data_IF_562015416945
#
_entry.id   IF_562015416945
#
_cell.length_a   1.000
_cell.length_b   1.000
_cell.length_c   1.000
_cell.angle_alpha   90.00
_cell.angle_beta   90.00
_cell.angle_gamma   90.00
#
_symmetry.space_group_name_H-M   'P 1'
#
loop_
_entity.id
_entity.type
_entity.pdbx_description
1 polymer ?
#
# COMPACT_ATOMS: atom_id res chain seq x y z
N UNK A 1 12.97 -55.42 9.39
CA UNK A 1 11.76 -55.79 8.35
C UNK A 1 10.87 -55.07 8.14
N UNK A 2 10.63 -54.03 7.95
CA UNK A 2 9.19 -53.23 7.63
C UNK A 2 8.91 -52.64 6.22
N UNK A 3 8.39 -53.05 5.22
CA UNK A 3 7.62 -52.47 4.45
C UNK A 3 8.39 -52.11 3.28
N UNK A 4 9.27 -52.76 2.37
CA UNK A 4 9.05 -51.97 1.24
C UNK A 4 8.63 -52.75 0.25
N UNK A 5 7.35 -52.95 0.50
CA UNK A 5 6.65 -53.19 -0.31
C UNK A 5 4.67 -52.32 -0.65
N UNK A 6 4.72 -51.82 0.32
CA UNK A 6 3.95 -50.11 0.73
C UNK A 6 4.48 -49.53 -0.18
N UNK A 7 5.89 -49.09 -0.11
CA UNK A 7 6.19 -48.07 -0.98
C UNK A 7 6.45 -47.82 -3.09
N UNK A 8 6.72 -49.56 -3.02
CA UNK A 8 6.78 -49.66 -4.22
C UNK A 8 5.07 -49.92 -5.29
N UNK A 9 4.04 -50.01 -4.17
CA UNK A 9 2.70 -49.44 -5.17
C UNK A 9 2.54 -48.30 -5.13
N UNK A 10 3.18 -47.36 -4.29
CA UNK A 10 2.92 -46.11 -4.39
C UNK A 10 3.88 -45.04 -5.28
N UNK A 11 5.09 -45.68 -5.84
CA UNK A 11 5.35 -45.38 -6.65
C UNK A 11 5.37 -46.11 -8.37
N UNK A 12 4.34 -47.09 -8.00
CA UNK A 12 3.52 -47.90 -9.42
C UNK A 12 2.28 -47.02 -10.11
N UNK A 13 1.85 -46.41 -9.15
CA UNK A 13 0.30 -45.46 -9.08
C UNK A 13 1.11 -44.19 -9.79
N UNK A 14 2.31 -43.90 -9.52
CA UNK A 14 2.31 -42.47 -9.84
C UNK A 14 3.27 -42.92 -11.11
N UNK A 15 3.86 -44.08 -11.59
CA UNK A 15 4.51 -44.39 -12.62
C UNK A 15 3.77 -44.62 -14.01
N UNK A 16 2.08 -45.13 -13.21
CA UNK A 16 1.07 -45.03 -14.26
C UNK A 16 0.21 -44.39 -15.26
N UNK A 17 0.40 -43.20 -14.54
CA UNK A 17 -0.37 -41.80 -14.32
C UNK A 17 0.33 -41.05 -14.39
N UNK A 18 1.44 -41.13 -13.97
CA UNK A 18 2.11 -39.64 -13.81
C UNK A 18 2.93 -39.39 -15.10
N UNK A 19 2.89 -40.02 -16.54
CA UNK A 19 3.06 -39.66 -17.80
C UNK A 19 2.56 -38.19 -18.74
N UNK A 20 0.85 -38.96 -18.16
CA UNK A 20 -0.34 -37.99 -18.86
C UNK A 20 -0.69 -36.76 -17.67
N UNK A 21 -0.65 -37.05 -16.58
CA UNK A 21 -0.91 -36.08 -15.51
C UNK A 21 -0.03 -34.54 -15.07
N UNK A 22 1.12 -35.24 -15.78
CA UNK A 22 2.88 -34.52 -15.78
C UNK A 22 3.17 -33.81 -16.93
N UNK A 23 1.99 -34.77 -17.83
CA UNK A 23 2.20 -33.68 -19.18
C UNK A 23 1.18 -32.69 -19.49
N UNK A 24 -0.01 -32.79 -18.85
CA UNK A 24 -1.20 -31.78 -18.55
C UNK A 24 -0.93 -31.04 -17.41
N UNK A 25 -0.23 -31.09 -16.31
CA UNK A 25 0.35 -30.26 -15.68
C UNK A 25 1.67 -29.31 -15.97
N UNK A 26 2.07 -30.01 -16.76
CA UNK A 26 3.54 -29.36 -17.36
C UNK A 26 3.25 -27.71 -18.17
N UNK A 27 2.23 -27.92 -18.88
CA UNK A 27 1.77 -27.14 -19.55
C UNK A 27 1.16 -25.57 -19.38
N UNK A 28 0.02 -26.18 -18.39
CA UNK A 28 -0.59 -24.72 -17.90
C UNK A 28 -0.29 -24.69 -16.65
N UNK A 29 0.11 -25.33 -15.66
CA UNK A 29 0.91 -25.17 -14.56
C UNK A 29 2.31 -24.51 -14.71
N UNK A 30 3.06 -24.64 -15.85
CA UNK A 30 4.18 -23.70 -15.61
C UNK A 30 4.18 -22.53 -15.94
N UNK A 31 3.11 -22.33 -17.38
CA UNK A 31 2.48 -21.49 -17.46
C UNK A 31 2.16 -20.36 -16.39
N UNK A 32 1.17 -20.79 -15.45
CA UNK A 32 0.96 -20.49 -14.28
C UNK A 32 1.81 -19.43 -13.46
N UNK A 33 2.77 -21.07 -13.02
CA UNK A 33 3.67 -20.70 -12.01
C UNK A 33 5.05 -19.19 -12.73
N UNK A 34 5.50 -19.02 -14.06
CA UNK A 34 5.82 -18.21 -14.79
C UNK A 34 5.18 -16.92 -14.48
N UNK A 35 4.00 -16.65 -15.03
CA UNK A 35 3.03 -15.50 -14.61
C UNK A 35 3.50 -14.87 -13.52
N UNK A 36 2.93 -15.61 -12.57
CA UNK A 36 3.02 -15.35 -11.25
C UNK A 36 4.69 -14.59 -10.58
N UNK A 37 5.66 -15.69 -11.31
CA UNK A 37 6.94 -15.19 -11.11
C UNK A 37 7.39 -13.54 -11.74
N UNK A 38 6.61 -13.70 -12.56
CA UNK A 38 6.89 -12.23 -13.84
C UNK A 38 6.22 -11.14 -13.21
N UNK A 39 5.43 -11.11 -12.57
CA UNK A 39 4.69 -10.58 -11.34
C UNK A 39 5.09 -10.09 -10.29
N UNK A 40 5.96 -10.80 -9.62
CA UNK A 40 6.74 -10.41 -7.92
C UNK A 40 8.11 -9.71 -8.95
N UNK A 41 8.43 -10.42 -10.21
CA UNK A 41 9.73 -9.86 -10.41
C UNK A 41 9.86 -8.14 -10.80
N UNK A 42 8.30 -8.29 -11.56
CA UNK A 42 7.72 -6.84 -11.91
C UNK A 42 7.35 -5.90 -10.26
N UNK A 43 6.66 -6.61 -9.58
CA UNK A 43 6.73 -5.91 -7.82
C UNK A 43 7.97 -5.62 -7.60
N UNK A 44 8.77 -6.49 -7.44
CA UNK A 44 10.48 -6.19 -6.35
C UNK A 44 11.44 -4.80 -7.51
N UNK A 45 11.31 -4.82 -8.85
CA UNK A 45 11.90 -3.99 -9.65
C UNK A 45 11.16 -2.25 -9.54
N UNK A 46 9.57 -2.44 -9.77
CA UNK A 46 9.17 -1.53 -9.88
C UNK A 46 8.70 -0.44 -8.15
N UNK A 47 8.94 -1.25 -7.22
CA UNK A 47 8.40 -0.53 -5.67
C UNK A 47 10.12 -0.37 -5.20
N UNK A 48 11.16 -1.02 -6.03
CA UNK A 48 12.50 -0.48 -5.38
C UNK A 48 12.71 0.88 -6.15
N UNK A 49 12.51 0.82 -7.54
CA UNK A 49 12.86 2.49 -8.29
C UNK A 49 11.97 3.46 -7.84
N UNK A 50 10.36 3.29 -7.52
CA UNK A 50 9.15 3.88 -6.93
C UNK A 50 9.76 4.56 -5.22
N UNK A 51 10.15 3.41 -4.58
CA UNK A 51 10.39 3.85 -3.42
C UNK A 51 12.03 4.35 -3.43
N UNK A 52 13.29 4.93 -4.26
CA UNK A 52 14.49 5.22 -4.47
C UNK A 52 13.68 6.88 -4.49
N UNK A 53 12.58 6.87 -5.90
CA UNK A 53 12.12 8.03 -6.58
C UNK A 53 11.92 8.97 -4.88
N UNK A 54 10.78 8.18 -4.40
CA UNK A 54 10.18 8.80 -3.32
C UNK A 54 10.98 9.43 -2.23
N UNK A 55 11.99 9.10 -1.61
CA UNK A 55 12.89 9.25 -0.56
C UNK A 55 13.53 10.66 -1.34
N UNK A 56 14.01 10.91 -2.41
CA UNK A 56 14.48 12.44 -2.79
C UNK A 56 14.03 13.48 -3.51
N UNK A 57 12.31 12.95 -3.81
CA UNK A 57 11.48 13.77 -4.78
C UNK A 57 11.24 15.08 -4.42
N UNK A 58 10.82 15.05 -2.48
CA UNK A 58 10.34 16.17 -2.26
C UNK A 58 12.06 17.73 -1.64
N UNK A 59 13.00 16.22 -1.33
CA UNK A 59 14.31 16.99 -0.88
C UNK A 59 14.75 17.92 -2.11
N UNK A 60 14.61 17.36 -3.65
CA UNK A 60 14.97 18.25 -4.69
C UNK A 60 14.00 19.37 -5.32
N UNK A 61 12.74 19.02 -4.97
CA UNK A 61 11.94 20.17 -4.85
C UNK A 61 12.20 21.19 -4.26
N UNK A 62 12.48 21.14 -2.73
CA UNK A 62 13.03 21.89 -1.83
C UNK A 62 14.24 22.33 -2.45
N UNK A 63 15.33 21.51 -3.08
CA UNK A 63 16.66 21.89 -3.36
C UNK A 63 16.47 23.67 -4.90
N UNK A 64 14.73 22.80 -5.58
CA UNK A 64 14.66 23.97 -7.00
C UNK A 64 14.59 25.43 -6.11
N UNK A 65 13.88 25.29 -4.67
CA UNK A 65 13.51 26.79 -4.37
C UNK A 65 12.09 26.59 -4.09
N UNK A 66 11.24 25.35 -4.04
CA UNK A 66 9.84 25.13 -3.47
C UNK A 66 9.35 25.41 -2.05
N UNK A 67 8.57 25.80 -1.95
CA UNK A 67 8.40 26.19 -0.22
C UNK A 67 7.24 25.08 -0.40
N UNK A 68 7.10 24.63 1.29
CA UNK A 68 6.20 23.47 1.47
C UNK A 68 4.69 23.79 1.20
N UNK A 69 3.77 24.56 0.73
CA UNK A 69 3.10 25.06 0.50
C UNK A 69 2.36 24.71 -1.63
N UNK A 70 3.55 24.65 -2.14
CA UNK A 70 3.89 24.44 -3.28
C UNK A 70 4.08 22.72 -3.44
N UNK A 71 5.11 22.13 -2.51
CA UNK A 71 5.06 21.43 -2.16
C UNK A 71 3.81 19.86 -2.01
N UNK A 72 3.50 20.72 -0.93
CA UNK A 72 2.18 20.11 -0.79
C UNK A 72 0.90 20.29 -1.68
N UNK A 73 0.45 21.43 -2.47
CA UNK A 73 0.19 21.05 -3.97
C UNK A 73 0.38 19.77 -4.72
N UNK A 74 1.93 19.73 -5.01
CA UNK A 74 2.26 18.74 -5.82
C UNK A 74 1.67 17.22 -5.44
N UNK A 75 2.42 17.25 -4.15
CA UNK A 75 2.50 15.91 -3.55
C UNK A 75 0.06 15.59 -3.49
N UNK A 76 -0.44 16.98 -3.01
CA UNK A 76 -1.77 16.43 -3.73
C UNK A 76 -2.71 15.93 -5.15
N UNK A 77 -1.72 17.07 -5.49
CA UNK A 77 -2.02 16.27 -7.10
C UNK A 77 -1.33 14.77 -7.55
N UNK A 78 -0.58 14.49 -6.75
CA UNK A 78 -0.30 13.25 -7.20
C UNK A 78 -1.30 12.22 -6.44
N UNK A 79 -1.65 12.39 -5.60
CA UNK A 79 -2.81 11.91 -4.77
C UNK A 79 -4.24 12.07 -5.23
N UNK A 80 -4.22 13.33 -5.75
CA UNK A 80 -5.87 13.24 -6.68
C UNK A 80 -5.61 12.31 -8.47
N UNK A 81 -4.46 11.99 -8.72
CA UNK A 81 -3.63 11.31 -9.67
C UNK A 81 -4.08 10.38 -9.45
N UNK A 82 -3.63 9.65 -8.21
CA UNK A 82 -3.76 8.20 -8.11
C UNK A 82 -5.27 7.47 -7.49
N UNK A 83 -6.19 8.81 -6.83
CA UNK A 83 -7.36 8.87 -6.03
C UNK A 83 -8.47 8.41 -7.98
N UNK A 84 -8.18 9.46 -9.07
CA UNK A 84 -9.34 9.98 -9.88
C UNK A 84 -8.75 8.65 -11.52
N UNK A 85 -7.43 8.39 -12.08
CA UNK A 85 -6.84 7.73 -12.45
C UNK A 85 -6.75 6.47 -12.44
N UNK A 86 -6.12 6.34 -11.02
CA UNK A 86 -6.40 4.70 -10.29
C UNK A 86 -7.58 4.19 -10.41
N UNK A 87 -8.60 4.50 -10.01
CA UNK A 87 -9.99 4.32 -10.12
C UNK A 87 -10.53 3.84 -11.58
N UNK A 88 -10.43 5.16 -12.37
CA UNK A 88 -10.59 4.52 -14.33
C UNK A 88 -9.98 3.66 -14.82
N UNK A 89 -8.42 3.31 -14.26
CA UNK A 89 -7.56 2.55 -15.46
C UNK A 89 -8.10 1.07 -14.59
N UNK A 90 -8.42 1.01 -13.40
CA UNK A 90 -8.47 -0.29 -12.74
C UNK A 90 -9.63 -0.90 -14.09
N UNK A 91 -10.92 -0.31 -13.94
CA UNK A 91 -11.47 -0.22 -14.63
C UNK A 91 -11.82 -0.83 -16.59
N UNK A 92 -10.37 0.36 -16.74
CA UNK A 92 -10.17 0.00 -18.31
C UNK A 92 -9.57 -0.96 -18.63
N UNK A 93 -8.66 -1.29 -17.02
CA UNK A 93 -8.02 -2.46 -17.21
C UNK A 93 -8.68 -4.02 -17.61
N UNK A 94 -9.91 -4.16 -17.43
CA UNK A 94 -10.81 -5.52 -17.77
C UNK A 94 -11.42 -5.24 -18.61
N UNK A 95 -11.37 -3.80 -19.55
CA UNK A 95 -12.03 -4.06 -21.52
C UNK A 95 -10.65 -4.09 -22.03
N UNK A 96 -9.56 -3.33 -21.92
CA UNK A 96 -8.44 -3.28 -22.80
C UNK A 96 -7.91 -4.58 -22.77
N UNK A 97 -7.51 -5.10 -21.27
CA UNK A 97 -6.31 -6.04 -20.85
C UNK A 97 -5.58 -5.57 -20.40
N UNK A 98 -5.51 -6.04 -18.90
CA UNK A 98 -4.25 -6.20 -17.93
C UNK A 98 -2.95 -5.88 -18.24
N UNK A 99 -2.41 -6.64 -19.10
CA UNK A 99 -0.70 -6.47 -19.61
C UNK A 99 -0.61 -5.15 -20.02
N UNK A 100 -1.75 -4.70 -21.07
CA UNK A 100 -1.77 -3.47 -22.25
C UNK A 100 -1.55 -2.32 -20.77
N UNK A 101 -2.40 -2.03 -20.20
CA UNK A 101 -2.40 -1.40 -19.03
C UNK A 101 -1.09 -1.29 -18.10
N UNK A 102 -0.78 -2.17 -17.78
CA UNK A 102 1.01 -2.48 -17.06
C UNK A 102 1.63 -1.95 -17.68
N UNK A 103 1.83 -2.55 -19.33
CA UNK A 103 2.61 -2.08 -19.98
C UNK A 103 2.96 -0.38 -20.08
N UNK A 104 1.89 -0.11 -20.22
CA UNK A 104 1.42 1.57 -20.85
C UNK A 104 1.74 2.52 -19.61
N UNK A 105 1.39 2.32 -18.14
CA UNK A 105 2.34 2.48 -17.22
C UNK A 105 3.26 2.27 -16.52
N UNK A 106 4.36 1.40 -17.29
CA UNK A 106 5.22 0.75 -16.99
C UNK A 106 6.41 2.03 -17.22
N UNK A 107 6.05 2.57 -18.96
CA UNK A 107 6.25 3.72 -19.74
C UNK A 107 5.93 4.74 -19.57
N UNK A 108 4.71 5.23 -18.83
CA UNK A 108 4.43 6.48 -18.34
C UNK A 108 5.01 6.64 -17.10
N UNK A 109 4.83 5.93 -16.04
CA UNK A 109 5.91 6.42 -14.95
C UNK A 109 7.28 6.52 -14.87
N UNK A 110 8.00 6.28 -15.37
CA UNK A 110 9.54 6.42 -15.90
C UNK A 110 9.46 7.64 -16.50
N UNK A 111 8.60 7.98 -17.46
CA UNK A 111 8.84 9.08 -18.77
C UNK A 111 8.50 10.55 -17.84
N UNK A 112 7.11 10.51 -17.48
CA UNK A 112 6.57 11.66 -16.68
C UNK A 112 8.00 11.79 -15.46
N UNK A 113 8.44 10.99 -14.64
CA UNK A 113 9.16 10.73 -13.91
C UNK A 113 10.56 11.19 -13.88
N UNK A 114 11.50 11.12 -15.40
CA UNK A 114 12.32 12.14 -16.07
C UNK A 114 11.96 12.91 -16.11
N UNK A 115 10.82 13.59 -16.62
CA UNK A 115 10.41 14.85 -17.34
C UNK A 115 10.68 15.48 -15.90
N UNK A 116 9.80 15.26 -14.61
CA UNK A 116 9.80 16.19 -13.62
C UNK A 116 11.36 16.06 -12.80
N UNK A 117 12.28 15.55 -13.35
CA UNK A 117 13.95 15.85 -13.28
C UNK A 117 14.39 17.42 -13.75
N UNK A 118 13.69 17.41 -15.27
CA UNK A 118 14.45 18.63 -15.72
C UNK A 118 13.04 20.04 -15.69
N UNK A 119 11.84 19.55 -14.89
CA UNK A 119 11.16 20.79 -15.47
C UNK A 119 10.82 21.73 -13.97
N UNK A 120 11.28 22.75 -13.74
CA UNK A 120 11.04 23.67 -12.58
C UNK A 120 9.86 24.52 -12.75
N UNK A 121 8.91 24.92 -13.72
CA UNK A 121 7.52 25.23 -13.74
C UNK A 121 6.98 24.27 -12.85
N UNK A 122 6.29 24.97 -11.31
CA UNK A 122 5.23 24.39 -10.79
C UNK A 122 3.96 24.04 -11.40
N UNK A 123 3.42 24.52 -12.21
CA UNK A 123 2.37 24.40 -12.83
C UNK A 123 2.16 22.54 -13.74
N UNK A 124 3.27 22.52 -14.24
CA UNK A 124 3.47 21.68 -15.23
C UNK A 124 4.10 20.37 -14.43
N UNK A 125 5.06 20.93 -13.02
CA UNK A 125 4.95 19.48 -12.16
C UNK A 125 3.85 19.04 -11.33
N UNK A 126 3.03 19.57 -10.97
CA UNK A 126 1.43 19.96 -11.10
C UNK A 126 0.49 18.39 -11.62
N UNK A 127 0.96 18.71 -12.85
CA UNK A 127 0.30 18.58 -13.57
C UNK A 127 1.06 16.98 -14.29
N UNK A 128 2.14 17.16 -14.11
CA UNK A 128 3.17 15.91 -14.62
C UNK A 128 2.75 15.04 -13.00
N UNK A 129 3.07 15.51 -12.25
CA UNK A 129 2.86 14.83 -10.55
C UNK A 129 1.65 13.76 -10.80
N UNK A 130 0.22 14.45 -10.84
CA UNK A 130 -0.81 14.20 -10.98
C UNK A 130 -1.01 13.03 -12.13
N UNK A 131 -0.53 12.83 -13.34
CA UNK A 131 -0.51 11.71 -14.02
C UNK A 131 -0.24 10.50 -13.70
N UNK A 132 1.72 10.88 -12.91
CA UNK A 132 2.61 10.11 -12.11
C UNK A 132 1.71 9.05 -11.35
N UNK A 133 0.87 10.19 -10.45
CA UNK A 133 0.42 9.52 -9.21
C UNK A 133 -0.80 8.63 -9.37
N UNK A 134 -1.29 8.67 -11.13
CA UNK A 134 -2.39 7.95 -11.37
C UNK A 134 -2.04 6.53 -11.66
N UNK A 135 -0.49 6.62 -12.69
CA UNK A 135 -0.51 5.74 -13.24
C UNK A 135 0.35 4.41 -12.32
N UNK A 136 0.73 5.27 -11.38
CA UNK A 136 1.33 4.51 -9.79
C UNK A 136 0.30 3.95 -9.57
N UNK A 137 -0.53 4.37 -8.83
CA UNK A 137 -1.48 3.32 -8.14
C UNK A 137 -2.07 2.03 -9.49
N UNK A 138 -2.57 2.69 -10.33
CA UNK A 138 -3.02 1.69 -11.35
C UNK A 138 -1.73 0.42 -11.74
N UNK A 139 -0.15 0.47 -11.49
CA UNK A 139 0.25 -0.56 -11.59
C UNK A 139 0.10 -1.58 -10.18
N UNK A 140 -0.14 -1.12 -9.28
CA UNK A 140 -0.34 -1.69 -7.79
C UNK A 140 -1.87 -2.62 -8.56
N UNK A 141 -2.43 -1.34 -8.63
CA UNK A 141 -4.31 -2.55 -8.55
C UNK A 141 -4.51 -3.77 -9.68
N UNK A 142 -3.63 -2.96 -10.98
CA UNK A 142 -3.63 -4.08 -12.01
C UNK A 142 -2.99 -5.76 -11.94
N UNK A 143 -1.75 -5.09 -11.13
CA UNK A 143 -0.88 -6.31 -10.70
C UNK A 143 -1.72 -7.02 -9.96
N UNK A 144 -1.85 -6.92 -8.75
CA UNK A 144 -3.34 -7.90 -7.99
C UNK A 144 -4.25 -8.36 -8.46
N UNK A 145 -5.16 -7.40 -9.61
CA UNK A 145 -5.86 -8.05 -10.39
C UNK A 145 -5.43 -9.17 -11.33
N UNK A 146 -4.22 -9.12 -11.90
CA UNK A 146 -3.90 -9.93 -12.74
C UNK A 146 -3.42 -11.27 -11.91
N UNK A 147 -2.60 -11.08 -10.98
CA UNK A 147 -2.48 -12.35 -9.87
C UNK A 147 -3.71 -13.19 -9.58
N UNK A 148 -4.66 -12.52 -8.94
CA UNK A 148 -5.75 -13.13 -9.00
C UNK A 148 -6.57 -14.03 -10.11
N UNK A 149 -6.09 -13.37 -11.61
CA UNK A 149 -6.70 -14.10 -13.03
C UNK A 149 -5.66 -14.99 -12.73
N UNK A 150 -4.41 -15.05 -12.59
CA UNK A 150 -3.27 -16.47 -12.50
C UNK A 150 -2.97 -17.09 -11.58
N UNK A 151 -3.89 -16.88 -10.54
CA UNK A 151 -3.57 -17.56 -9.46
C UNK A 151 -4.73 -18.64 -9.18
N UNK A 152 -4.81 -20.27 -8.58
CA UNK A 152 -5.83 -20.40 -8.04
C UNK A 152 -6.20 -20.69 -6.71
N UNK A 153 -7.85 -20.20 -6.58
CA UNK A 153 -8.38 -19.82 -5.15
C UNK A 153 -7.49 -19.95 -3.90
N UNK A 154 -7.14 -21.79 -3.83
CA UNK A 154 -6.15 -22.27 -2.76
C UNK A 154 -4.95 -21.55 -2.45
N UNK A 155 -4.64 -21.16 -3.61
CA UNK A 155 -3.13 -20.39 -3.52
C UNK A 155 -2.85 -18.75 -3.33
N UNK A 156 -3.93 -18.11 -3.51
CA UNK A 156 -3.88 -17.14 -3.30
C UNK A 156 -3.81 -16.14 -2.35
N UNK A 157 -4.34 -16.36 -1.16
CA UNK A 157 -3.65 -15.68 0.35
C UNK A 157 -2.49 -16.29 0.22
N UNK A 158 -1.82 -17.22 -0.14
CA UNK A 158 -0.11 -17.70 0.39
C UNK A 158 0.78 -16.76 -0.95
N UNK A 159 0.21 -16.33 -2.25
CA UNK A 159 0.52 -15.70 -3.05
C UNK A 159 0.63 -14.20 -3.34
N UNK A 160 -0.75 -13.77 -2.60
CA UNK A 160 -0.52 -12.44 -1.90
C UNK A 160 -0.18 -11.65 -1.15
N UNK A 161 0.16 -13.04 0.44
CA UNK A 161 1.39 -12.70 1.76
C UNK A 161 2.49 -12.50 0.92
N UNK A 162 3.03 -13.21 -0.03
CA UNK A 162 4.48 -13.20 -0.82
C UNK A 162 4.65 -11.70 -1.66
N UNK A 163 3.39 -11.36 -2.65
CA UNK A 163 3.54 -10.00 -3.19
C UNK A 163 3.84 -9.21 -1.43
N UNK A 164 3.04 -9.05 -1.36
CA UNK A 164 2.99 -7.93 0.18
C UNK A 164 4.39 -8.41 0.42
N UNK A 165 5.26 -9.27 1.23
CA UNK A 165 6.47 -9.84 1.44
C UNK A 165 7.62 -8.63 0.90
N UNK A 166 7.60 -9.12 -0.69
CA UNK A 166 8.47 -8.91 -1.63
C UNK A 166 8.21 -7.11 -1.60
N UNK A 167 6.84 -6.12 -1.84
CA UNK A 167 6.65 -4.84 -1.98
C UNK A 167 7.52 -4.53 -0.82
N UNK A 168 7.18 -4.80 0.56
CA UNK A 168 7.71 -4.23 1.65
C UNK A 168 9.23 -4.26 1.88
N UNK A 169 9.53 -5.16 1.55
CA UNK A 169 11.17 -5.62 1.66
C UNK A 169 11.45 -4.72 0.25
N UNK A 170 10.97 -4.84 -0.79
CA UNK A 170 11.97 -3.78 -2.20
C UNK A 170 11.58 -2.40 -1.31
N UNK A 171 10.79 -2.00 -0.58
CA UNK A 171 10.41 -0.47 0.19
C UNK A 171 11.54 -0.26 0.86
N UNK A 172 11.94 -0.92 1.45
CA UNK A 172 12.93 -1.30 2.19
C UNK A 172 14.41 -0.75 1.89
N UNK A 173 14.62 -1.12 0.81
CA UNK A 173 15.55 -1.22 0.16
C UNK A 173 16.05 0.10 -0.83
N UNK A 174 14.72 -0.07 -1.39
CA UNK A 174 14.30 1.56 -2.73
C UNK A 174 14.20 2.56 -1.56
N UNK A 175 13.98 2.68 -0.13
CA UNK A 175 14.41 3.92 0.08
C UNK A 175 15.83 3.77 1.04
N UNK A 176 16.46 2.44 1.73
CA UNK A 176 17.83 2.90 1.63
C UNK A 176 18.52 3.49 0.20
N UNK A 177 18.89 2.75 -0.77
CA UNK A 177 19.24 2.62 -1.35
C UNK A 177 19.26 4.54 -2.28
N UNK A 178 17.77 4.66 -2.42
CA UNK A 178 17.42 6.28 -2.70
C UNK A 178 18.43 7.20 -1.74
N UNK A 179 18.02 6.95 -0.63
CA UNK A 179 18.78 7.96 0.10
C UNK A 179 20.40 7.98 0.41
N UNK A 180 21.05 6.92 -0.05
CA UNK A 180 22.66 6.53 -0.33
C UNK A 180 22.76 7.88 -1.64
N UNK A 181 22.32 7.09 -2.65
CA UNK A 181 22.35 7.71 -3.92
C UNK A 181 21.90 9.00 -3.86
N UNK A 182 21.19 9.64 -3.35
CA UNK A 182 21.23 11.05 -3.16
C UNK A 182 21.87 11.81 -2.21
N UNK A 183 22.83 11.03 -1.42
CA UNK A 183 24.48 11.72 -1.03
C UNK A 183 25.03 11.65 -1.83
N UNK A 184 25.17 10.65 -2.26
CA UNK A 184 26.42 10.32 -3.39
C UNK A 184 26.36 10.76 -4.79
N UNK A 185 25.10 10.89 -5.75
CA UNK A 185 25.37 10.98 -7.20
C UNK A 185 24.21 12.55 -6.76
N UNK A 186 23.62 12.79 -6.16
CA UNK A 186 22.65 14.21 -5.89
C UNK A 186 21.55 13.83 -5.99
N UNK A 187 21.00 14.70 -5.61
CA UNK A 187 18.72 14.61 -5.66
C UNK A 187 18.27 14.03 -7.20
N UNK A 188 18.63 15.16 -8.57
CA UNK A 188 18.13 14.98 -9.58
C UNK A 188 19.13 13.88 -10.01
N UNK A 189 19.83 13.33 -9.80
CA UNK A 189 20.63 12.02 -10.33
C UNK A 189 19.91 10.94 -9.77
N UNK A 190 19.78 10.80 -8.83
CA UNK A 190 18.90 9.27 -7.95
C UNK A 190 17.30 9.69 -8.55
N UNK A 191 16.70 10.54 -8.57
CA UNK A 191 15.86 10.48 -9.55
C UNK A 191 15.91 10.06 -11.36
N UNK A 192 16.71 10.29 -11.81
CA UNK A 192 17.05 9.74 -13.03
C UNK A 192 17.00 8.18 -12.88
N UNK A 193 18.08 8.51 -12.32
CA UNK A 193 18.66 6.60 -11.72
C UNK A 193 17.29 5.89 -11.13
N UNK A 194 16.70 6.14 -10.53
CA UNK A 194 15.72 5.61 -9.93
C UNK A 194 14.47 5.24 -11.61
N UNK A 195 14.03 6.32 -12.21
CA UNK A 195 13.04 6.32 -13.33
C UNK A 195 13.68 5.82 -14.56
N UNK A 196 15.29 5.90 -14.88
CA UNK A 196 15.48 4.41 -15.97
C UNK A 196 15.57 3.53 -15.19
N UNK A 197 16.15 3.18 -14.28
CA UNK A 197 16.05 1.61 -13.49
C UNK A 197 14.69 0.85 -13.52
N UNK A 198 13.88 2.22 -13.91
CA UNK A 198 12.06 1.36 -13.63
C UNK A 198 11.71 0.65 -14.94
N UNK A 199 12.49 1.22 -16.11
CA UNK A 199 11.99 0.88 -17.37
C UNK A 199 13.06 -0.66 -17.63
N UNK A 200 13.36 -0.88 -16.64
CA UNK A 200 13.45 -3.16 -16.77
C UNK A 200 12.29 -3.90 -16.19
N UNK A 201 11.54 -2.86 -15.63
CA UNK A 201 9.98 -3.63 -15.25
C UNK A 201 9.13 -3.59 -16.41
N UNK A 202 9.80 -3.32 -17.65
CA UNK A 202 9.21 -3.44 -18.64
C UNK A 202 9.48 -4.85 -19.06
N UNK A 203 10.33 -5.31 -18.88
CA UNK A 203 10.87 -7.08 -19.26
C UNK A 203 10.01 -8.05 -18.74
N UNK A 204 9.34 -8.43 -17.76
CA UNK A 204 8.88 -9.25 -17.15
C UNK A 204 7.28 -9.01 -17.52
N UNK A 205 6.88 -7.86 -18.16
CA UNK A 205 5.82 -7.50 -18.60
C UNK A 205 5.68 -7.79 -20.04
N UNK A 206 6.21 -8.10 -20.67
CA UNK A 206 6.54 -8.51 -21.91
C UNK A 206 6.26 -9.84 -22.48
N UNK A 207 6.84 -10.85 -21.72
CA UNK A 207 6.65 -11.82 -21.32
C UNK A 207 5.24 -12.20 -20.90
N UNK A 208 4.58 -11.37 -19.58
CA UNK A 208 3.21 -11.48 -19.08
C UNK A 208 2.31 -12.25 -20.28
N UNK A 209 1.56 -13.70 -19.79
CA UNK A 209 0.60 -14.06 -20.58
C UNK A 209 -1.14 -13.92 -19.24
N UNK A 210 -1.59 -12.88 -19.65
CA UNK A 210 -2.69 -12.95 -18.57
C UNK A 210 -4.22 -13.54 -19.27
N UNK A 211 -4.77 -13.95 -18.62
CA UNK A 211 -5.85 -14.49 -19.09
C UNK A 211 -7.19 -13.02 -18.75
N UNK A 212 -7.06 -12.83 -19.10
CA UNK A 212 -8.33 -11.47 -19.02
C UNK A 212 -9.78 -11.68 -18.87
N UNK A 213 -10.22 -11.55 -17.95
CA UNK A 213 -11.55 -11.70 -16.99
C UNK A 213 -12.40 -10.31 -17.29
N UNK A 214 -13.49 -10.67 -18.11
CA UNK A 214 -14.45 -9.27 -18.34
C UNK A 214 -14.99 -9.07 -16.90
N UNK A 215 -15.23 -8.15 -16.40
CA UNK A 215 -16.15 -7.94 -15.33
C UNK A 215 -17.30 -6.93 -15.77
N UNK A 216 -18.26 -7.14 -14.91
CA UNK A 216 -19.54 -6.31 -15.81
C UNK A 216 -19.39 -5.15 -14.77
N UNK A 217 -19.39 -3.58 -15.60
CA UNK A 217 -19.51 -2.47 -14.22
C UNK A 217 -20.97 -2.08 -14.07
N UNK A 218 -21.88 -2.49 -14.23
CA UNK A 218 -23.19 -2.13 -13.77
C UNK A 218 -24.02 -2.97 -12.58
N UNK A 219 -23.18 -3.47 -12.02
CA UNK A 219 -23.43 -3.73 -10.72
C UNK A 219 -23.05 -3.60 -9.34
N UNK A 220 -21.62 -2.76 -9.86
CA UNK A 220 -20.72 -2.51 -8.57
C UNK A 220 -21.76 -1.47 -7.46
N UNK A 221 -22.08 -0.25 -8.10
CA UNK A 221 -22.38 0.55 -7.18
C UNK A 221 -23.83 0.70 -6.72
N UNK A 222 -24.29 -0.34 -6.86
CA UNK A 222 -25.72 -0.89 -5.93
C UNK A 222 -25.76 -0.98 -4.50
N UNK A 223 -25.71 -0.50 -3.44
CA UNK A 223 -25.74 -0.84 -2.19
C UNK A 223 -26.56 -0.94 -1.62
N UNK A 224 -28.21 -0.61 -2.08
CA UNK A 224 -29.66 -0.95 -2.31
C UNK A 224 -29.84 -2.15 -0.99
N UNK A 225 -29.32 -3.24 -1.81
CA UNK A 225 -29.38 -4.55 -1.15
C UNK A 225 -28.87 -5.27 0.05
N UNK A 226 -28.16 -4.16 0.53
CA UNK A 226 -27.17 -3.89 1.80
C UNK A 226 -28.26 -4.54 3.32
N UNK A 227 -27.89 -5.51 3.84
CA UNK A 227 -28.45 -5.05 4.96
C UNK A 227 -28.74 -4.13 6.03
N UNK A 228 -29.30 -3.49 7.26
CA UNK A 228 -28.79 -2.34 8.21
C UNK A 228 -27.83 -2.91 9.41
N UNK A 229 -27.03 -3.77 9.08
CA UNK A 229 -25.81 -4.26 9.89
C UNK A 229 -24.34 -4.00 9.12
N UNK A 230 -24.82 -4.40 7.59
CA UNK A 230 -23.42 -4.40 6.86
C UNK A 230 -23.22 -3.03 6.14
N UNK A 231 -24.48 -1.82 6.20
CA UNK A 231 -25.05 -0.47 6.19
C UNK A 231 -23.95 0.25 6.78
N UNK A 232 -24.07 -0.53 8.13
CA UNK A 232 -23.36 0.48 9.57
C UNK A 232 -21.75 0.00 9.55
N UNK A 233 -21.78 -1.39 9.35
CA UNK A 233 -20.51 -1.63 9.57
C UNK A 233 -19.61 -0.94 8.01
N UNK A 234 -20.31 -0.94 7.29
CA UNK A 234 -19.26 0.15 6.36
C UNK A 234 -18.99 1.17 6.63
N UNK A 235 -20.20 2.20 7.06
CA UNK A 235 -20.27 3.39 8.05
C UNK A 235 -19.07 3.67 8.64
N UNK A 236 -18.94 2.87 9.86
CA UNK A 236 -17.87 2.78 10.23
C UNK A 236 -16.59 2.74 9.50
N UNK A 237 -16.44 1.97 8.81
CA UNK A 237 -15.44 1.57 7.63
C UNK A 237 -14.37 2.70 7.35
N UNK A 238 -15.62 3.37 6.52
CA UNK A 238 -15.63 4.43 5.54
C UNK A 238 -15.05 5.88 6.37
N UNK A 239 -15.53 5.92 7.49
CA UNK A 239 -15.43 7.29 8.58
C UNK A 239 -14.24 6.90 9.07
N UNK A 240 -13.62 5.61 9.47
CA UNK A 240 -12.47 5.59 9.93
C UNK A 240 -11.48 5.50 8.92
N UNK A 241 -11.80 5.07 7.68
CA UNK A 241 -10.57 5.25 6.98
C UNK A 241 -10.37 7.14 6.28
N UNK A 242 -11.42 7.79 6.20
CA UNK A 242 -11.66 9.28 6.26
C UNK A 242 -11.19 10.12 7.27
N UNK A 243 -10.69 9.79 8.67
CA UNK A 243 -10.16 10.03 9.77
C UNK A 243 -8.28 9.68 9.98
N UNK A 244 -8.15 8.57 9.64
CA UNK A 244 -6.79 7.78 9.40
C UNK A 244 -6.27 8.44 8.46
N UNK A 245 -7.01 8.56 6.93
CA UNK A 245 -6.19 9.10 5.97
C UNK A 245 -5.81 10.35 6.22
N UNK A 246 -6.85 11.62 6.61
CA UNK A 246 -6.24 12.82 6.86
C UNK A 246 -5.42 12.38 7.85
N UNK A 247 -5.72 12.68 9.11
CA UNK A 247 -4.34 12.40 10.18
C UNK A 247 -3.07 11.61 9.66
N UNK A 248 -3.26 10.86 8.91
CA UNK A 248 -2.00 10.19 7.87
C UNK A 248 -1.40 10.86 6.92
N UNK A 249 -2.39 11.30 6.09
CA UNK A 249 -2.20 12.10 5.04
C UNK A 249 -0.80 13.77 4.93
N UNK A 250 -1.18 14.08 6.34
CA UNK A 250 -0.50 15.32 6.93
C UNK A 250 0.88 15.37 6.68
N UNK A 251 1.10 13.97 7.12
CA UNK A 251 3.11 13.82 7.51
C UNK A 251 3.48 12.80 6.96
N UNK A 252 3.16 11.73 6.54
CA UNK A 252 3.11 10.36 5.77
C UNK A 252 3.93 10.42 4.49
N UNK A 253 3.73 11.31 3.41
CA UNK A 253 4.24 11.95 2.50
C UNK A 253 5.43 12.71 2.36
N UNK A 254 5.08 13.34 3.93
CA UNK A 254 6.07 14.37 3.68
C UNK A 254 7.49 14.21 5.33
N UNK A 255 7.58 12.53 5.19
CA UNK A 255 8.68 12.19 5.96
C UNK A 255 9.84 12.69 5.57
N UNK A 256 10.33 12.71 4.48
CA UNK A 256 11.78 13.60 3.92
C UNK A 256 11.50 14.71 4.63
N UNK A 257 11.07 15.58 4.23
CA UNK A 257 11.17 16.59 4.26
C UNK A 257 11.28 16.87 6.25
N UNK A 258 10.47 16.03 7.00
CA UNK A 258 10.09 16.50 8.52
C UNK A 258 11.76 16.06 8.64
N UNK A 259 11.95 14.79 8.81
CA UNK A 259 13.53 14.50 8.77
C UNK A 259 14.36 15.88 8.64
N UNK A 260 14.39 16.04 7.41
CA UNK A 260 15.52 16.84 6.70
C UNK A 260 15.54 18.39 7.42
N UNK A 261 13.85 18.95 7.46
CA UNK A 261 13.82 20.41 8.55
C UNK A 261 13.89 20.26 10.04
N UNK A 262 13.46 18.81 10.23
CA UNK A 262 13.51 19.22 12.34
C UNK A 262 15.24 18.50 12.82
N UNK A 263 15.89 17.78 11.97
CA UNK A 263 17.40 17.03 12.46
C UNK A 263 17.92 17.27 11.35
N UNK A 264 17.88 17.74 10.18
CA UNK A 264 19.23 18.27 8.82
C UNK A 264 19.98 17.13 8.75
N UNK A 265 18.87 16.50 8.91
CA UNK A 265 19.35 14.41 8.23
C UNK A 265 19.97 14.90 6.84
N UNK A 266 20.89 13.89 6.71
CA UNK A 266 21.46 13.02 5.35
C UNK A 266 20.41 12.71 4.46
N UNK A 267 20.53 13.24 3.30
CA UNK A 267 19.24 11.92 2.55
C UNK A 267 19.76 10.40 3.17
N UNK A 268 21.01 10.05 3.05
CA UNK A 268 21.44 8.32 3.47
C UNK A 268 20.34 8.17 4.99
N UNK A 269 20.76 9.12 5.90
CA UNK A 269 19.79 9.15 7.27
C UNK A 269 18.48 9.22 7.08
N UNK A 270 18.10 9.84 6.12
CA UNK A 270 16.76 9.78 5.95
C UNK A 270 15.77 8.70 5.37
N UNK A 271 16.86 8.24 4.45
CA UNK A 271 16.40 6.71 3.85
C UNK A 271 16.64 5.51 4.63
N UNK A 272 17.41 5.90 5.72
CA UNK A 272 17.08 4.72 6.55
C UNK A 272 16.00 4.76 7.36
N UNK A 273 15.31 6.22 8.03
CA UNK A 273 14.98 6.26 8.94
C UNK A 273 13.32 5.78 8.41
N UNK A 274 13.19 6.16 7.00
CA UNK A 274 11.93 5.68 6.38
C UNK A 274 11.83 3.67 6.00
N UNK A 275 13.28 3.52 5.92
CA UNK A 275 13.42 1.95 5.75
C UNK A 275 12.76 1.12 6.96
N UNK A 276 13.38 1.98 8.23
CA UNK A 276 12.98 1.59 9.62
C UNK A 276 11.09 1.48 9.64
N UNK A 277 10.85 2.58 9.15
CA UNK A 277 9.35 2.65 9.47
C UNK A 277 8.49 1.94 8.05
N UNK A 278 9.41 1.70 6.87
CA UNK A 278 8.32 0.50 6.34
C UNK A 278 8.77 -1.04 7.08
N UNK A 279 10.06 -0.99 7.69
CA UNK A 279 9.86 -2.52 7.87
C UNK A 279 9.02 -2.73 9.30
N UNK A 280 8.45 -1.53 10.19
CA UNK A 280 7.38 -1.42 11.14
C UNK A 280 6.41 -1.43 10.47
N UNK A 281 5.92 -1.60 9.61
CA UNK A 281 4.74 -1.53 8.55
C UNK A 281 4.57 -3.25 8.47
N UNK A 282 5.66 -3.44 7.73
CA UNK A 282 5.51 -4.98 7.85
C UNK A 282 5.59 -6.13 8.73
N UNK A 283 6.44 -5.41 9.55
CA UNK A 283 6.25 -6.35 10.94
C UNK A 283 5.24 -6.41 11.59
N UNK A 284 4.27 -5.13 12.15
CA UNK A 284 3.13 -4.71 12.10
C UNK A 284 1.95 -5.72 11.22
N UNK A 285 1.90 -5.28 10.24
CA UNK A 285 1.12 -6.41 9.03
C UNK A 285 1.59 -7.77 9.71
N UNK A 286 1.97 -8.62 9.54
CA UNK A 286 2.84 -10.37 9.99
C UNK A 286 2.24 -10.82 11.45
N UNK A 287 2.21 -9.50 12.25
CA UNK A 287 2.07 -10.03 13.46
C UNK A 287 0.36 -9.47 13.75
N UNK A 288 -0.46 -8.69 13.08
CA UNK A 288 -1.30 -8.78 13.28
C UNK A 288 -2.70 -9.61 13.35
N UNK A 289 -2.22 -11.10 12.86
CA UNK A 289 -3.20 -12.21 12.79
C UNK A 289 -2.87 -12.97 14.45
N UNK A 290 -2.28 -12.92 14.43
CA UNK A 290 -1.41 -13.79 15.75
C UNK A 290 -2.26 -12.81 16.82
N UNK A 291 -1.92 -11.60 17.05
CA UNK A 291 -2.51 -10.80 17.91
C UNK A 291 -3.77 -10.50 18.21
N UNK A 292 -4.44 -10.01 16.97
CA UNK A 292 -5.91 -10.21 17.13
C UNK A 292 -6.42 -11.11 17.16
N UNK A 293 -5.97 -12.58 17.00
CA UNK A 293 -6.72 -14.05 17.58
C UNK A 293 -6.67 -13.96 19.32
N UNK A 294 -5.54 -13.55 19.83
CA UNK A 294 -5.37 -13.78 21.00
C UNK A 294 -5.84 -12.51 22.14
N UNK A 295 -6.16 -11.60 21.34
CA UNK A 295 -6.70 -10.61 22.49
C UNK A 295 -7.82 -10.10 21.60
N UNK A 296 -8.68 -10.79 20.61
CA UNK A 296 -10.00 -10.75 20.44
C UNK A 296 -10.16 -9.27 18.98
N UNK A 297 -10.44 -9.70 17.62
CA UNK A 297 -9.97 -8.46 16.88
C UNK A 297 -10.35 -7.30 17.16
N UNK A 298 -11.48 -6.91 17.62
CA UNK A 298 -11.98 -5.02 17.81
C UNK A 298 -11.56 -5.01 19.01
N UNK A 299 -11.24 -5.77 20.23
CA UNK A 299 -10.46 -5.09 21.19
C UNK A 299 -9.20 -4.90 20.83
N UNK A 300 -8.31 -5.69 20.13
CA UNK A 300 -6.87 -5.55 20.00
C UNK A 300 -7.36 -4.27 19.15
N UNK A 301 -8.16 -3.82 17.96
CA UNK A 301 -7.93 -2.80 17.31
C UNK A 301 -8.19 -1.74 18.06
N UNK A 302 -9.28 -1.14 18.68
CA UNK A 302 -9.10 -0.57 19.79
C UNK A 302 -8.53 0.00 20.72
N UNK A 303 -6.84 -1.12 21.33
CA UNK A 303 -6.15 -0.67 22.18
C UNK A 303 -5.12 -0.09 21.08
N UNK A 304 -5.10 -0.52 20.23
CA UNK A 304 -3.61 -0.32 19.01
C UNK A 304 -3.62 1.46 18.54
N UNK A 305 -5.49 1.53 18.08
CA UNK A 305 -5.83 3.27 18.07
C UNK A 305 -5.61 3.91 19.08
N UNK A 306 -6.18 3.27 20.48
CA UNK A 306 -5.83 4.46 21.89
C UNK A 306 -4.41 4.70 21.68
N UNK A 307 -3.37 3.74 21.70
CA UNK A 307 -1.54 3.67 22.04
C UNK A 307 -1.39 4.63 20.71
N UNK A 308 -1.86 5.00 19.67
CA UNK A 308 -1.44 5.71 18.64
C UNK A 308 -1.79 7.61 19.31
N UNK A 309 -2.79 7.57 20.26
CA UNK A 309 -2.74 8.79 20.30
C UNK A 309 -1.45 9.36 21.11
N UNK A 310 -1.12 9.17 22.14
CA UNK A 310 -0.06 9.01 23.09
C UNK A 310 0.91 9.10 22.51
N UNK A 311 1.68 8.43 21.78
CA UNK A 311 2.45 8.27 20.39
C UNK A 311 2.65 9.23 19.62
N UNK A 312 1.73 9.48 19.17
CA UNK A 312 1.67 11.13 18.41
C UNK A 312 1.89 12.14 18.97
N UNK A 313 1.23 12.57 20.17
CA UNK A 313 1.88 13.53 21.16
C UNK A 313 3.42 13.35 21.72
N UNK A 314 3.90 12.03 21.47
CA UNK A 314 5.28 11.95 21.76
C UNK A 314 6.11 12.44 20.48
N UNK A 315 5.88 12.22 19.57
CA UNK A 315 6.63 13.25 18.34
C UNK A 315 6.18 14.51 18.10
N UNK A 316 5.19 15.19 19.04
CA UNK A 316 5.27 16.58 19.43
C UNK A 316 6.74 17.54 19.95
N UNK A 317 6.91 16.16 20.95
CA UNK A 317 8.04 16.92 22.24
C UNK A 317 9.62 15.80 21.44
N UNK A 318 9.69 15.23 21.01
CA UNK A 318 10.98 14.37 20.70
C UNK A 318 11.61 15.21 19.95
N UNK A 319 12.79 15.79 20.31
CA UNK A 319 13.59 16.54 19.79
C UNK A 319 15.24 15.60 19.15
N UNK A 320 14.97 14.75 19.87
CA UNK A 320 16.38 13.54 19.49
C UNK A 320 15.91 12.92 18.23
N UNK A 321 16.62 12.76 16.99
CA UNK A 321 16.61 11.82 16.07
C UNK A 321 16.82 10.02 16.05
N UNK A 322 17.37 9.85 16.81
CA UNK A 322 17.28 8.41 16.88
C UNK A 322 15.49 8.31 17.74
N UNK A 323 15.10 8.87 18.62
CA UNK A 323 14.15 8.80 19.35
C UNK A 323 12.86 8.88 18.67
N UNK A 324 12.70 10.20 17.92
CA UNK A 324 12.06 10.48 17.10
C UNK A 324 11.58 9.20 16.01
N UNK A 325 12.94 8.82 15.14
CA UNK A 325 12.80 7.64 14.24
C UNK A 325 12.08 6.73 14.49
N UNK A 326 12.30 6.15 15.95
CA UNK A 326 11.90 5.22 16.91
C UNK A 326 10.12 5.17 17.22
N UNK A 327 9.91 6.14 17.34
CA UNK A 327 8.25 6.91 17.98
C UNK A 327 7.25 6.91 16.04
N UNK A 328 8.32 7.55 15.12
CA UNK A 328 7.80 7.30 13.96
C UNK A 328 7.70 6.18 13.66
N UNK A 329 8.72 5.11 13.26
CA UNK A 329 8.30 3.82 13.36
C UNK A 329 7.32 2.88 14.02
N UNK A 330 7.29 3.18 15.19
CA UNK A 330 6.19 2.09 16.16
C UNK A 330 5.36 3.14 15.62
N UNK A 331 4.52 4.36 15.47
CA UNK A 331 3.60 4.63 14.80
C UNK A 331 2.74 3.68 13.78
N UNK A 332 4.01 3.63 12.72
CA UNK A 332 3.98 2.77 11.55
C UNK A 332 3.54 1.27 11.78
N UNK A 333 4.06 0.50 12.99
CA UNK A 333 3.80 -0.55 13.56
C UNK A 333 2.22 -0.84 13.97
N UNK A 334 1.65 0.42 14.78
CA UNK A 334 0.70 0.53 15.54
C UNK A 334 -0.64 0.72 14.35
N UNK A 335 -0.35 1.32 13.39
CA UNK A 335 -1.36 1.52 12.68
C UNK A 335 -1.74 0.50 11.19
N UNK A 336 -0.45 0.15 11.11
CA UNK A 336 -0.77 -1.08 9.95
C UNK A 336 -0.82 -2.58 10.71
N UNK A 337 -1.20 -3.10 12.17
CA UNK A 337 -1.09 -4.02 12.81
C UNK A 337 -2.49 -4.36 12.53
N UNK A 338 -3.58 -3.09 12.40
CA UNK A 338 -5.04 -2.94 12.63
C UNK A 338 -5.45 -3.40 10.99
N UNK A 339 -5.16 -2.37 10.46
CA UNK A 339 -5.27 -2.76 8.81
C UNK A 339 -5.86 -4.29 8.44
N UNK A 340 -5.35 -5.28 8.61
CA UNK A 340 -5.76 -6.90 8.05
C UNK A 340 -6.78 -7.35 8.82
N UNK A 341 -6.90 -6.80 10.12
CA UNK A 341 -7.77 -7.06 10.88
C UNK A 341 -9.16 -6.46 10.65
N UNK A 342 -9.52 -4.68 10.65
CA UNK A 342 -10.43 -4.25 9.92
C UNK A 342 -10.58 -4.68 8.92
N UNK A 343 -10.03 -4.90 7.69
CA UNK A 343 -9.93 -5.49 6.14
C UNK A 343 -11.13 -6.91 6.40
N UNK A 344 -10.51 -7.92 7.31
CA UNK A 344 -11.17 -9.17 7.48
C UNK A 344 -12.27 -8.72 8.09
N UNK A 345 -12.74 -7.92 8.83
CA UNK A 345 -14.07 -8.14 9.53
C UNK A 345 -14.54 -7.11 8.41
N UNK A 346 -14.48 -6.45 7.93
CA UNK A 346 -15.34 -5.54 6.63
C UNK A 346 -16.13 -6.64 5.92
N UNK A 347 -14.48 -7.37 4.98
CA UNK A 347 -15.16 -8.32 4.00
C UNK A 347 -16.03 -10.16 4.64
N UNK A 348 -15.75 -9.85 6.19
CA UNK A 348 -16.76 -10.73 6.77
C UNK A 348 -17.99 -10.23 6.59
N UNK A 349 -18.63 -9.58 6.65
CA UNK A 349 -19.92 -8.56 6.45
C UNK A 349 -20.74 -8.71 5.30
N UNK A 350 -19.71 -8.48 4.40
CA UNK A 350 -20.45 -7.96 3.17
C UNK A 350 -19.92 -8.65 2.13
N UNK A 351 -20.85 -8.67 1.20
CA UNK A 351 -21.24 -10.28 0.02
C UNK A 351 -19.61 -9.79 -0.88
N UNK A 352 -19.67 -11.38 -1.13
CA UNK A 352 -18.41 -11.54 -2.05
C UNK A 352 -18.29 -10.60 -3.48
N UNK A 353 -19.77 -10.50 -3.51
CA UNK A 353 -19.89 -9.88 -5.45
C UNK A 353 -19.53 -7.96 -4.79
N UNK A 354 -19.95 -7.52 -3.97
CA UNK A 354 -19.00 -6.14 -3.39
C UNK A 354 -17.99 -5.78 -3.12
N UNK A 355 -17.10 -6.80 -2.63
CA UNK A 355 -15.67 -6.66 -2.16
C UNK A 355 -14.70 -6.31 -2.79
N UNK A 356 -14.72 -5.90 -4.50
CA UNK A 356 -13.99 -5.44 -5.09
C UNK A 356 -14.50 -3.68 -5.28
N UNK A 357 -15.62 -3.50 -4.90
CA UNK A 357 -16.05 -2.06 -5.14
C UNK A 357 -15.67 -1.17 -3.99
N UNK A 358 -16.51 -2.38 -2.87
CA UNK A 358 -15.78 -1.53 -1.21
C UNK A 358 -14.18 -1.10 -1.22
N UNK A 359 -13.35 -2.02 -1.87
CA UNK A 359 -11.67 -1.83 -1.94
C UNK A 359 -11.61 -0.99 -2.80
N UNK A 360 -12.30 -0.45 -3.82
CA UNK A 360 -12.33 0.20 -5.14
C UNK A 360 -12.14 1.77 -4.24
N UNK A 361 -13.59 2.06 -3.59
CA UNK A 361 -14.55 3.17 -2.89
C UNK A 361 -13.18 3.21 -1.49
N UNK A 362 -12.92 2.44 -1.26
CA UNK A 362 -12.08 2.94 0.25
C UNK A 362 -10.62 3.59 -0.31
N UNK A 363 -10.29 3.07 -1.52
CA UNK A 363 -8.82 3.58 -1.52
C UNK A 363 -8.66 4.65 -2.50
N UNK A 364 -10.23 4.61 -3.24
CA UNK A 364 -10.72 6.20 -3.77
C UNK A 364 -10.55 7.37 -2.54
N UNK A 365 -11.71 6.79 -1.42
CA UNK A 365 -12.06 7.75 -0.30
C UNK A 365 -10.23 7.85 0.26
N UNK A 366 -9.19 7.07 0.73
CA UNK A 366 -8.50 6.99 1.31
C UNK A 366 -6.85 8.22 0.58
N UNK A 367 -7.23 8.49 -0.44
CA UNK A 367 -6.58 8.78 -1.89
C UNK A 367 -6.91 10.41 -1.45
N UNK A 368 -8.34 10.41 -1.22
CA UNK A 368 -8.84 11.40 -1.84
C UNK A 368 -8.55 12.51 -0.41
N UNK A 369 -9.00 12.13 0.62
CA UNK A 369 -8.66 12.78 2.13
C UNK A 369 -7.36 12.74 2.70
N UNK A 370 -6.16 12.14 1.88
CA UNK A 370 -4.67 12.13 1.78
C UNK A 370 -4.90 13.52 1.17
N UNK A 371 -5.15 13.42 -0.03
CA UNK A 371 -4.75 14.66 -0.71
C UNK A 371 -4.85 15.94 -0.43
N UNK A 372 -6.37 15.78 0.33
CA UNK A 372 -6.67 17.21 1.13
C UNK A 372 -5.67 17.50 1.82
N UNK A 373 -5.30 16.64 2.65
CA UNK A 373 -4.62 16.84 3.92
C UNK A 373 -2.96 17.29 3.39
N UNK A 374 -2.77 17.01 2.35
CA UNK A 374 -0.96 17.42 1.87
C UNK A 374 -1.54 18.47 1.51
N UNK A 375 -2.38 19.23 1.05
CA UNK A 375 -2.85 20.78 0.96
C UNK A 375 -2.67 21.51 2.21
N UNK A 376 -3.02 21.18 3.09
CA UNK A 376 -3.24 21.30 4.76
C UNK A 376 -2.02 21.41 5.33
N UNK A 377 -1.22 20.17 5.03
CA UNK A 377 0.53 20.31 5.03
C UNK A 377 1.40 21.75 4.94
N UNK A 378 0.75 21.82 3.54
CA UNK A 378 1.44 22.84 3.06
C UNK A 378 1.68 24.22 3.42
N UNK A 379 0.28 24.36 4.10
CA UNK A 379 -0.54 25.66 4.81
C UNK A 379 0.30 25.86 6.01
N UNK A 380 -0.14 24.53 6.90
CA UNK A 380 0.28 25.01 8.64
C UNK A 380 2.05 24.48 8.28
N UNK A 381 2.68 24.15 7.62
CA UNK A 381 4.04 23.95 7.87
C UNK A 381 4.86 25.25 7.49
N UNK A 382 4.03 25.91 6.64
CA UNK A 382 4.63 27.17 5.99
C UNK A 382 5.88 27.21 5.19
N UNK A 383 6.25 28.15 5.77
CA UNK A 383 7.87 28.30 6.10
C UNK A 383 8.17 28.73 7.25
N UNK A 384 7.41 27.83 8.65
CA UNK A 384 8.20 28.02 10.21
C UNK A 384 8.03 26.30 10.21
N UNK A 385 9.34 25.94 11.19
CA UNK A 385 9.49 24.66 11.96
C UNK A 385 8.88 24.22 12.93
N UNK A 386 8.07 25.29 13.35
CA UNK A 386 7.00 25.37 14.23
C UNK A 386 5.49 24.71 14.02
N UNK A 387 5.50 24.95 12.62
CA UNK A 387 4.33 24.03 11.47
C UNK A 387 3.85 22.83 11.95
N UNK A 388 5.40 21.98 12.19
CA UNK A 388 5.45 20.50 12.05
C UNK A 388 4.50 20.25 13.68
N UNK A 389 4.99 20.64 14.94
CA UNK A 389 4.46 20.35 16.03
C UNK A 389 2.91 20.80 15.66
N UNK A 390 2.22 21.78 15.24
CA UNK A 390 0.63 21.79 14.88
C UNK A 390 0.47 20.69 14.49
N UNK A 391 0.82 20.20 12.97
CA UNK A 391 0.74 19.00 12.53
C UNK A 391 0.47 17.97 12.78
N UNK A 392 1.28 17.45 13.89
CA UNK A 392 1.53 16.24 14.29
C UNK A 392 0.40 16.63 15.87
N UNK A 393 -0.07 17.63 16.21
CA UNK A 393 -1.03 17.68 17.02
C UNK A 393 -2.67 17.81 16.24
N UNK A 394 -3.01 18.53 15.26
CA UNK A 394 -3.68 18.09 14.24
C UNK A 394 -3.98 16.78 13.68
N UNK A 395 -2.79 16.21 13.48
CA UNK A 395 -3.15 14.71 13.31
C UNK A 395 -3.44 13.78 14.64
N UNK A 396 -2.92 14.32 15.95
CA UNK A 396 -3.20 13.88 17.34
C UNK A 396 -5.09 13.70 17.06
N UNK A 397 -4.79 14.87 16.83
CA UNK A 397 -6.72 15.24 16.97
C UNK A 397 -7.89 14.04 16.13
N UNK A 398 -6.94 14.04 14.90
CA UNK A 398 -8.05 12.80 13.63
C UNK A 398 -7.64 11.59 14.16
N UNK A 399 -6.20 11.16 14.73
CA UNK A 399 -6.51 10.05 14.74
C UNK A 399 -7.27 9.75 16.48
N UNK A 400 -7.27 10.45 17.88
CA UNK A 400 -8.41 11.05 18.80
C UNK A 400 -9.85 10.72 18.40
N UNK A 401 -9.84 11.63 17.31
CA UNK A 401 -11.83 10.83 17.06
C UNK A 401 -11.78 9.52 16.39
N UNK A 402 -10.71 9.17 15.47
CA UNK A 402 -11.01 8.14 15.34
C UNK A 402 -10.83 6.91 16.15
N UNK A 403 -10.29 6.51 17.36
CA UNK A 403 -10.20 5.97 18.63
C UNK A 403 -11.68 6.09 18.83
N UNK A 404 -12.31 7.14 19.01
CA UNK A 404 -13.55 7.55 19.51
C UNK A 404 -14.46 6.42 18.58
N UNK A 405 -14.05 6.49 17.28
CA UNK A 405 -15.23 6.27 16.08
C UNK A 405 -15.47 4.64 16.53
N UNK A 406 -14.04 4.12 16.84
CA UNK A 406 -13.42 2.60 16.78
C UNK A 406 -13.89 2.13 18.48
N UNK A 407 -14.14 2.79 19.01
CA UNK A 407 -14.63 2.52 20.51
C UNK A 407 -15.78 2.25 20.11
N UNK A 408 -16.93 3.22 19.93
CA UNK A 408 -18.25 2.93 19.04
C UNK A 408 -18.40 1.60 18.81
N UNK A 409 -17.69 1.90 17.44
CA UNK A 409 -17.54 0.08 16.48
C UNK A 409 -17.50 -1.32 17.60
N UNK A 410 -16.85 -0.71 18.77
CA UNK A 410 -16.62 -1.97 19.29
C UNK A 410 -17.34 -2.46 20.55
N UNK A 411 -18.21 -0.75 20.88
CA UNK A 411 -19.37 -1.34 21.67
C UNK A 411 -20.89 -1.98 21.13
N UNK A 412 -21.05 -1.71 20.11
CA UNK A 412 -21.87 -2.01 19.24
C UNK A 412 -21.90 -3.13 18.49
N UNK A 413 -20.48 -3.96 18.35
CA UNK A 413 -20.07 -4.87 17.64
C UNK A 413 -19.60 -5.88 17.93
N UNK A 414 -18.71 -5.57 19.56
CA UNK A 414 -17.99 -6.40 20.07
C UNK A 414 -18.52 -7.34 21.30
N UNK A 415 -19.48 -7.03 21.32
CA UNK A 415 -20.30 -8.45 21.99
C UNK A 415 -21.58 -9.41 20.86
N UNK A 416 -21.22 -9.11 20.12
CA UNK A 416 -22.09 -10.17 18.32
C UNK A 416 -20.93 -11.08 18.54
N UNK A 417 -21.74 -12.36 19.00
CA UNK A 417 -20.83 -13.36 18.65
C UNK A 417 -19.98 -14.27 16.99
N UNK A 418 -21.23 -13.58 16.48
CA UNK A 418 -21.12 -13.47 14.78
C UNK A 418 -19.65 -12.42 13.96
N UNK A 419 -19.23 -11.53 14.86
CA UNK A 419 -17.97 -11.06 14.64
C UNK A 419 -16.62 -12.01 14.76
N UNK A 420 -17.05 -12.39 16.04
CA UNK A 420 -15.60 -13.72 16.38
C UNK A 420 -15.78 -14.84 15.63
N UNK A 421 -17.05 -15.81 15.74
CA UNK A 421 -17.07 -16.65 14.50
C UNK A 421 -16.53 -16.41 13.12
N UNK A 422 -17.40 -16.01 12.58
CA UNK A 422 -16.82 -15.45 11.43
C UNK A 422 -15.66 -15.32 11.05
N UNK A 423 -14.53 -14.67 11.85
CA UNK A 423 -13.30 -14.17 12.18
C UNK A 423 -12.33 -15.70 12.20
N UNK A 424 -12.93 -16.68 13.55
CA UNK A 424 -12.54 -17.56 13.38
C UNK A 424 -13.01 -19.09 12.39
N UNK A 425 -13.96 -19.04 12.10
CA UNK A 425 -14.02 -19.90 10.69
C UNK A 425 -13.39 -19.39 9.16
N UNK A 426 -13.06 -18.19 9.11
CA UNK A 426 -12.11 -18.01 8.31
C UNK A 426 -10.74 -18.46 8.35
N UNK A 427 -10.17 -18.30 9.59
CA UNK A 427 -8.83 -18.41 9.79
C UNK A 427 -8.59 -20.37 10.39
N UNK A 428 -9.83 -20.67 10.68
CA UNK A 428 -9.88 -22.38 10.41
C UNK A 428 -9.85 -22.84 9.09
N UNK A 429 -10.07 -22.34 7.58
CA UNK A 429 -9.49 -22.44 6.68
C UNK A 429 -8.40 -21.84 5.80
N UNK A 430 -7.53 -21.32 6.38
CA UNK A 430 -6.35 -20.61 5.99
C UNK A 430 -5.10 -21.11 6.41
#
# INVERSE_FOLDING_TARGET
MLNTQRLSQYFKVITQNGSILLAYQTKEGCGLRKNVFLLLIYTFISTITISMYRVVFNLYLRELGFYNNTIGNITSAQLWGSAIIGLIASVIADRIGKRKILFFSAIVVPVVGIALAYIADPGVIILLSFIKGGFTVTVFTVVMAAMTGVTKTENRARIFGLNFGINMASGVVGNFVGGFFGDLFGLQSTLLISMLGHFVAIIPIIQLQVIDTKSRFKELFDFSSLEHDEKKVLTYYFVSTALVGFGAGLFIHFGNLIFKDLFNMSATGIGIALSIAQFGTAAGSVMSHRLGRRFGPLRFNLAMQLLVVPLMLSLVVAREPVLFTMLYALRFVFMNITNPIMTSIIYSYVPNSKLSTISGLNGFLNNTVRAIAAIVFGYIVGTYISGYDQLFLLSTVFYGINAFVIFLFYREFGTKNKVMELYEERNSRA
#
